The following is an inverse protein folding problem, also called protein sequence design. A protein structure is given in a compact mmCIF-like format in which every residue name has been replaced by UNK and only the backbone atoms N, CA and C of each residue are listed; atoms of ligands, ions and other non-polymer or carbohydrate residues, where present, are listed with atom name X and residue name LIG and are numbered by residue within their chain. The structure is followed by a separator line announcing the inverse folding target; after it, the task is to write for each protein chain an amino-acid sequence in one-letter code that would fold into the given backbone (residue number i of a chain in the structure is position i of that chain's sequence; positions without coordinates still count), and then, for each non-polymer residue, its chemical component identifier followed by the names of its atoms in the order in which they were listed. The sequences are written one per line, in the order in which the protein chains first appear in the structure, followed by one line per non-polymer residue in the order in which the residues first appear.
data_IF_743397342314
#
_entry.id   IF_743397342314
#
_cell.length_a   1.000
_cell.length_b   1.000
_cell.length_c   1.000
_cell.angle_alpha   90.00
_cell.angle_beta   90.00
_cell.angle_gamma   90.00
#
_symmetry.space_group_name_H-M   'P 1'
#
loop_
_entity.id
_entity.type
_entity.pdbx_description
1 polymer ?
#
# COMPACT_ATOMS: atom_id res chain seq x y z
N UNK A 1 -1.31 -20.98 6.52
CA UNK A 1 -1.63 -20.06 5.39
C UNK A 1 -0.48 -19.35 4.02
N UNK A 2 -1.44 -19.69 2.81
CA UNK A 2 -0.25 -19.25 1.76
C UNK A 2 -0.72 -17.77 1.42
N UNK A 3 0.61 -16.91 1.59
CA UNK A 3 0.20 -15.52 1.11
C UNK A 3 1.21 -15.26 0.26
N UNK A 4 0.30 -14.38 -0.93
CA UNK A 4 1.21 -13.79 -1.65
C UNK A 4 0.64 -12.56 -2.09
N UNK A 5 1.83 -11.75 -2.63
CA UNK A 5 2.13 -10.51 -2.56
C UNK A 5 1.87 -9.79 -4.08
N UNK A 6 1.12 -8.84 -4.47
CA UNK A 6 0.28 -8.34 -5.61
C UNK A 6 0.90 -7.19 -5.60
N UNK A 7 1.61 -6.29 -6.62
CA UNK A 7 2.51 -5.18 -6.65
C UNK A 7 1.05 -4.80 -7.92
N UNK A 8 0.82 -4.20 -7.70
CA UNK A 8 -0.54 -3.25 -8.68
C UNK A 8 0.61 -2.51 -9.31
N UNK A 9 0.61 -2.02 -10.34
CA UNK A 9 1.36 -1.25 -11.36
C UNK A 9 0.94 -0.55 -12.41
N UNK A 10 1.19 0.35 -13.10
CA UNK A 10 0.42 1.15 -14.68
C UNK A 10 2.06 2.36 -15.00
N UNK A 11 1.79 2.52 -16.31
CA UNK A 11 3.19 3.31 -16.53
C UNK A 11 2.38 5.08 -16.61
N UNK A 12 0.74 4.86 -16.34
CA UNK A 12 -0.01 6.21 -16.66
C UNK A 12 0.10 7.07 -15.19
N UNK A 13 0.98 7.92 -14.69
CA UNK A 13 0.35 8.74 -13.68
C UNK A 13 0.46 10.02 -13.84
N UNK A 14 -0.56 10.30 -13.13
CA UNK A 14 -0.56 12.54 -13.17
C UNK A 14 0.51 13.17 -12.63
N UNK A 15 1.01 12.74 -11.43
CA UNK A 15 2.13 13.76 -11.35
C UNK A 15 3.09 13.65 -11.56
N UNK A 16 3.89 12.37 -11.89
CA UNK A 16 5.25 12.10 -12.86
C UNK A 16 5.00 10.70 -13.46
N UNK A 17 4.77 11.21 -14.71
CA UNK A 17 4.33 10.02 -16.02
C UNK A 17 5.90 9.61 -16.45
N UNK A 18 4.92 7.66 -15.64
CA UNK A 18 6.28 6.55 -16.66
C UNK A 18 7.24 6.57 -15.36
N UNK A 19 6.56 6.93 -14.20
CA UNK A 19 7.32 6.69 -12.90
C UNK A 19 7.99 5.34 -12.23
N UNK A 20 7.03 4.01 -12.16
CA UNK A 20 7.51 3.36 -12.47
C UNK A 20 8.58 2.66 -13.28
N UNK A 21 8.85 3.23 -14.32
CA UNK A 21 10.25 2.78 -15.75
C UNK A 21 11.50 3.68 -14.99
N UNK A 22 11.10 4.36 -14.40
CA UNK A 22 12.59 5.78 -14.39
C UNK A 22 13.83 4.86 -13.37
N UNK A 23 14.44 5.09 -13.35
CA UNK A 23 15.96 4.59 -13.00
C UNK A 23 16.22 4.79 -12.07
N UNK A 24 15.88 3.86 -10.85
CA UNK A 24 16.68 4.11 -9.77
C UNK A 24 18.30 2.89 -9.60
N UNK A 25 19.38 3.53 -9.46
CA UNK A 25 20.49 3.09 -9.43
C UNK A 25 20.79 2.00 -10.20
N UNK A 26 20.26 1.93 -11.94
CA UNK A 26 20.63 0.43 -12.75
C UNK A 26 19.54 -0.20 -13.01
N UNK A 27 18.32 0.31 -12.18
CA UNK A 27 16.98 -0.68 -12.25
C UNK A 27 16.19 0.32 -12.14
N UNK A 28 15.27 -0.39 -13.12
CA UNK A 28 13.68 0.11 -12.72
C UNK A 28 12.93 0.41 -11.33
N UNK A 29 12.15 1.71 -10.95
CA UNK A 29 11.45 1.53 -9.81
C UNK A 29 10.81 0.43 -9.15
N UNK A 30 10.07 0.20 -10.73
CA UNK A 30 9.05 -1.07 -10.16
C UNK A 30 9.81 -2.63 -9.96
N UNK A 31 11.02 -2.55 -10.80
CA UNK A 31 12.03 -3.72 -10.43
C UNK A 31 12.42 -3.85 -8.99
N UNK A 32 12.67 -2.66 -8.59
CA UNK A 32 13.58 -2.26 -7.34
C UNK A 32 12.56 -3.17 -6.15
N UNK A 33 11.33 -2.53 -6.13
CA UNK A 33 10.05 -2.74 -5.85
C UNK A 33 10.07 -4.48 -5.67
N UNK A 34 9.75 -4.76 -6.64
CA UNK A 34 9.68 -6.15 -6.74
C UNK A 34 10.82 -7.31 -6.13
N UNK A 35 12.13 -6.93 -6.45
CA UNK A 35 13.18 -7.39 -5.88
C UNK A 35 13.34 -7.35 -4.13
N UNK A 36 12.66 -5.64 -3.76
CA UNK A 36 12.98 -5.72 -2.39
C UNK A 36 11.59 -6.58 -1.51
N UNK A 37 10.80 -6.55 -2.25
CA UNK A 37 9.43 -7.33 -1.81
C UNK A 37 9.80 -9.14 -1.55
N UNK A 38 10.73 -9.42 -3.04
CA UNK A 38 11.09 -10.98 -3.10
C UNK A 38 12.10 -11.28 -1.92
N UNK A 39 13.13 -10.41 -1.49
CA UNK A 39 14.45 -10.40 -0.98
C UNK A 39 13.68 -10.67 0.69
N UNK A 40 12.19 -10.39 1.24
CA UNK A 40 11.80 -10.20 2.30
C UNK A 40 12.07 -11.75 2.55
N UNK A 41 11.91 -12.85 1.98
CA UNK A 41 11.34 -13.86 1.95
C UNK A 41 10.00 -14.30 2.95
N UNK A 42 9.24 -13.66 2.66
CA UNK A 42 7.76 -13.56 3.76
C UNK A 42 6.59 -14.34 2.84
N UNK A 43 6.55 -14.43 1.36
CA UNK A 43 5.48 -14.82 0.53
C UNK A 43 5.69 -15.80 -0.33
N UNK A 44 4.64 -16.53 -0.43
CA UNK A 44 5.23 -18.10 -0.94
C UNK A 44 5.19 -17.47 -2.64
N UNK A 45 4.41 -16.64 -2.97
CA UNK A 45 5.00 -16.05 -4.30
C UNK A 45 4.50 -14.35 -4.25
N UNK A 46 5.19 -13.49 -5.69
CA UNK A 46 5.11 -12.48 -5.53
C UNK A 46 4.86 -11.93 -7.35
N UNK A 47 4.10 -11.11 -7.73
CA UNK A 47 3.47 -10.87 -8.74
C UNK A 47 3.18 -8.99 -8.92
N UNK A 48 3.97 -8.90 -10.02
CA UNK A 48 3.37 -7.65 -10.58
C UNK A 48 2.48 -7.89 -11.45
N UNK A 49 1.63 -6.96 -11.17
CA UNK A 49 0.43 -6.88 -12.28
C UNK A 49 -0.33 -5.40 -13.00
N UNK A 50 -0.17 -5.87 -14.41
CA UNK A 50 -0.25 -4.22 -14.73
C UNK A 50 -0.95 -4.87 -16.24
N UNK A 51 -1.61 -3.86 -16.62
CA UNK A 51 -2.22 -3.55 -18.03
C UNK A 51 -0.94 -3.38 -19.15
N UNK A 52 0.03 -2.89 -18.92
CA UNK A 52 0.93 -2.13 -19.08
C UNK A 52 2.06 -3.43 -19.61
N UNK A 53 2.20 -3.48 -21.44
CA UNK A 53 3.23 -4.86 -21.93
C UNK A 53 4.54 -4.03 -21.10
N UNK A 54 4.93 -3.36 -21.06
CA UNK A 54 6.44 -2.40 -21.05
C UNK A 54 6.57 -2.84 -19.67
N UNK A 55 5.73 -2.51 -18.54
CA UNK A 55 5.85 -3.31 -17.19
C UNK A 55 5.87 -4.92 -17.15
N UNK A 56 4.76 -5.36 -17.66
CA UNK A 56 5.35 -7.02 -17.94
C UNK A 56 6.31 -7.33 -17.89
N UNK A 57 6.76 -6.99 -18.94
CA UNK A 57 8.20 -7.40 -20.15
C UNK A 57 9.30 -7.01 -19.33
N UNK A 58 9.38 -6.00 -18.38
CA UNK A 58 10.58 -5.55 -17.69
C UNK A 58 10.81 -6.70 -16.11
N UNK A 59 9.68 -6.84 -16.18
CA UNK A 59 9.84 -7.85 -14.86
C UNK A 59 10.09 -9.29 -15.24
N UNK A 60 9.33 -10.01 -16.63
CA UNK A 60 9.38 -11.25 -16.93
C UNK A 60 11.00 -11.61 -17.58
N UNK A 61 11.15 -10.39 -18.09
CA UNK A 61 12.73 -10.37 -18.84
C UNK A 61 13.83 -10.28 -17.32
N UNK A 62 13.71 -9.58 -16.24
CA UNK A 62 14.37 -9.89 -15.22
C UNK A 62 14.26 -11.61 -14.40
N UNK A 63 13.26 -12.49 -14.90
CA UNK A 63 13.04 -13.84 -13.97
C UNK A 63 12.21 -13.39 -13.25
N UNK A 64 10.98 -12.34 -13.18
CA UNK A 64 10.27 -12.11 -11.94
C UNK A 64 9.24 -12.51 -12.24
N UNK A 65 7.90 -12.74 -11.52
CA UNK A 65 6.54 -13.31 -11.92
C UNK A 65 5.40 -11.90 -12.05
N UNK A 66 5.46 -11.78 -13.44
CA UNK A 66 4.33 -10.73 -13.76
C UNK A 66 2.58 -11.12 -14.44
N UNK A 67 2.08 -10.61 -14.19
CA UNK A 67 0.49 -10.81 -14.51
C UNK A 67 -0.18 -9.71 -15.62
N UNK A 68 -0.38 -9.94 -16.55
CA UNK A 68 -0.80 -8.72 -17.37
C UNK A 68 -2.43 -9.29 -17.11
N UNK A 69 -2.99 -8.11 -17.40
CA UNK A 69 -4.25 -7.76 -16.13
C UNK A 69 -5.35 -7.58 -17.88
N UNK A 70 -6.27 -8.35 -17.51
CA UNK A 70 -7.56 -8.51 -19.02
C UNK A 70 -7.94 -6.87 -19.15
N UNK A 71 -8.43 -6.34 -17.84
CA UNK A 71 -9.53 -5.01 -18.14
C UNK A 71 -8.28 -3.91 -17.80
N UNK A 72 -8.78 -2.99 -17.55
CA UNK A 72 -8.10 -1.27 -17.26
C UNK A 72 -8.92 -1.13 -15.85
N UNK A 73 -7.99 -0.96 -14.61
CA UNK A 73 -9.02 -0.78 -13.44
C UNK A 73 -8.37 0.93 -13.50
N UNK A 74 -9.36 1.26 -12.49
CA UNK A 74 -9.24 2.30 -12.24
C UNK A 74 -8.43 2.22 -10.51
N UNK A 75 -8.23 1.56 -9.51
CA UNK A 75 -7.70 1.10 -8.89
C UNK A 75 -6.69 0.07 -8.41
N UNK A 76 -5.11 0.29 -7.93
CA UNK A 76 -4.59 -0.71 -7.43
C UNK A 76 -5.42 -2.22 -7.17
N UNK A 77 -6.40 -1.82 -5.80
CA UNK A 77 -7.24 -3.28 -5.22
C UNK A 77 -7.85 -3.74 -6.08
N UNK A 78 -8.53 -2.69 -7.22
CA UNK A 78 -9.17 -3.93 -8.43
C UNK A 78 -8.41 -4.22 -9.14
N UNK A 79 -7.37 -3.72 -9.13
CA UNK A 79 -6.21 -4.93 -10.86
C UNK A 79 -5.83 -6.53 -10.09
N UNK A 80 -5.54 -5.88 -8.39
CA UNK A 80 -5.08 -7.22 -7.65
C UNK A 80 -6.30 -8.23 -7.50
N UNK A 81 -7.20 -7.87 -7.13
CA UNK A 81 -8.70 -8.50 -7.10
C UNK A 81 -9.05 -9.13 -8.35
N UNK A 82 -9.10 -8.77 -9.35
CA UNK A 82 -8.58 -9.38 -11.56
C UNK A 82 -7.66 -10.66 -10.74
N UNK A 83 -6.89 -10.62 -10.24
CA UNK A 83 -5.35 -11.44 -10.21
C UNK A 83 -5.35 -12.43 -9.34
N UNK A 84 -6.21 -12.38 -7.94
CA UNK A 84 -6.49 -13.18 -7.28
C UNK A 84 -7.22 -14.12 -7.27
N UNK A 85 -7.99 -14.11 -8.33
CA UNK A 85 -9.37 -15.26 -9.20
C UNK A 85 -8.48 -16.08 -9.37
N UNK A 86 -7.06 -16.39 -9.79
CA UNK A 86 -6.59 -17.04 -10.86
C UNK A 86 -5.37 -18.17 -10.09
N UNK A 87 -5.06 -16.89 -8.19
CA UNK A 87 -3.36 -17.73 -8.00
C UNK A 87 -4.75 -18.18 -6.92
N UNK A 88 -4.06 -19.70 -6.29
CA UNK A 88 -4.47 -20.52 -5.49
C UNK A 88 -3.49 -19.75 -4.15
N UNK A 89 -3.84 -19.14 -3.10
CA UNK A 89 -3.36 -18.61 -2.33
C UNK A 89 -5.00 -18.05 -1.11
N UNK A 90 -4.47 -18.04 0.30
CA UNK A 90 -5.70 -17.92 1.05
C UNK A 90 -5.21 -16.46 1.62
N UNK A 91 -4.44 -16.02 1.41
CA UNK A 91 -4.35 -14.33 1.83
C UNK A 91 -3.04 -13.39 0.29
N UNK A 92 -3.42 -12.03 0.73
CA UNK A 92 -2.93 -11.44 -0.34
C UNK A 92 -2.59 -9.88 0.23
N UNK A 93 -1.13 -9.36 -0.23
CA UNK A 93 -0.76 -8.21 0.21
C UNK A 93 -0.51 -7.49 -0.64
N UNK A 94 -1.25 -6.21 -0.68
CA UNK A 94 -1.11 -5.05 -1.81
C UNK A 94 0.37 -4.58 -1.00
N UNK A 95 1.27 -3.80 -1.99
CA UNK A 95 2.24 -3.52 -2.35
C UNK A 95 2.46 -2.65 -3.18
N UNK A 96 2.60 -1.04 -3.11
CA UNK A 96 2.49 -0.45 -3.83
C UNK A 96 3.94 -0.70 -4.89
N UNK A 97 3.55 -0.20 -6.22
CA UNK A 97 4.95 -0.42 -7.30
C UNK A 97 5.88 0.73 -6.90
N UNK A 98 5.62 1.59 -6.44
CA UNK A 98 6.38 2.63 -6.34
C UNK A 98 7.12 3.04 -4.87
N UNK A 99 7.31 1.99 -4.26
CA UNK A 99 7.92 1.34 -2.80
C UNK A 99 8.97 0.84 -2.31
N UNK A 100 10.28 1.46 -3.28
CA UNK A 100 10.87 0.37 -3.06
C UNK A 100 11.80 0.03 -1.65
N UNK A 101 11.30 0.69 -0.71
CA UNK A 101 11.99 0.82 0.50
C UNK A 101 11.03 0.05 1.10
N UNK A 102 11.24 -1.47 1.10
CA UNK A 102 10.61 -1.99 2.34
C UNK A 102 10.94 -2.71 3.68
N UNK A 103 10.25 -2.18 4.59
CA UNK A 103 10.74 -2.83 6.08
C UNK A 103 10.02 -4.50 6.10
N UNK A 104 10.68 -5.54 6.55
CA UNK A 104 10.40 -6.43 6.39
C UNK A 104 9.24 -6.99 7.56
N UNK A 105 9.99 -6.46 8.62
CA UNK A 105 9.73 -6.54 9.83
C UNK A 105 8.02 -5.74 10.25
N UNK A 106 7.73 -5.09 9.66
CA UNK A 106 6.35 -4.28 9.41
C UNK A 106 5.77 -5.05 8.74
N UNK A 107 6.12 -5.19 7.41
CA UNK A 107 5.47 -6.77 6.31
C UNK A 107 5.03 -8.33 7.00
N UNK A 108 6.03 -8.63 8.07
CA UNK A 108 6.24 -9.69 8.76
C UNK A 108 5.07 -9.59 9.96
N UNK A 109 4.90 -8.47 10.42
CA UNK A 109 3.24 -8.39 11.43
C UNK A 109 2.22 -8.43 10.88
N UNK A 110 2.06 -7.71 9.61
CA UNK A 110 0.97 -7.48 8.90
C UNK A 110 0.70 -9.04 8.01
N UNK A 111 1.26 -10.07 7.90
CA UNK A 111 1.31 -11.55 7.45
C UNK A 111 1.29 -12.17 8.80
N UNK A 112 1.08 -11.47 10.05
CA UNK A 112 1.09 -12.52 11.00
C UNK A 112 0.03 -12.45 11.29
N UNK A 113 -0.66 -11.08 11.47
CA UNK A 113 -2.38 -10.52 12.00
C UNK A 113 -3.31 -11.10 10.57
N UNK A 114 -2.81 -11.65 9.90
CA UNK A 114 -4.03 -11.84 8.19
C UNK A 114 -4.27 -13.54 8.94
N UNK A 115 -3.65 -14.02 9.94
CA UNK A 115 -4.22 -15.11 10.40
C UNK A 115 -5.59 -14.64 11.35
N UNK A 116 -5.44 -13.73 12.24
CA UNK A 116 -6.91 -13.20 13.01
C UNK A 116 -7.64 -12.14 12.48
N UNK A 117 -7.29 -11.41 11.10
CA UNK A 117 -8.10 -10.68 10.88
C UNK A 117 -8.00 -10.58 9.20
N UNK A 118 -9.37 -9.80 8.77
CA UNK A 118 -9.97 -10.18 7.39
C UNK A 118 -9.19 -8.75 5.94
N UNK A 119 -9.18 -8.00 6.86
CA UNK A 119 -8.30 -6.85 6.75
C UNK A 119 -7.39 -6.42 7.32
N UNK A 120 -5.88 -5.79 6.90
CA UNK A 120 -4.85 -5.59 7.83
C UNK A 120 -4.07 -4.58 6.85
N UNK A 121 -3.76 -3.34 7.63
CA UNK A 121 -2.79 -2.64 7.24
C UNK A 121 -2.11 -1.77 8.01
N UNK A 122 -0.98 -0.87 7.56
CA UNK A 122 0.10 -0.04 8.67
C UNK A 122 -0.50 1.12 8.72
N UNK A 123 0.29 1.40 10.28
CA UNK A 123 -0.14 2.87 10.50
C UNK A 123 1.59 3.56 11.10
N UNK A 124 2.01 4.59 10.96
CA UNK A 124 3.31 4.93 11.63
C UNK A 124 2.46 6.25 12.62
N UNK A 125 3.15 6.72 13.97
CA UNK A 125 2.80 7.46 14.59
C UNK A 125 3.67 8.81 13.84
N UNK A 126 3.17 10.00 14.05
CA UNK A 126 3.23 11.12 12.96
C UNK A 126 3.46 12.33 14.72
N UNK A 127 4.17 13.40 14.62
CA UNK A 127 4.51 14.56 15.65
C UNK A 127 4.94 15.04 15.40
N UNK A 128 5.41 15.18 13.70
CA UNK A 128 5.92 17.25 13.26
C UNK A 128 4.50 17.72 13.17
N UNK A 129 3.88 18.89 13.22
CA UNK A 129 2.66 19.51 12.90
C UNK A 129 2.66 19.68 11.18
N UNK A 130 4.00 19.96 10.56
CA UNK A 130 3.89 19.46 9.39
C UNK A 130 3.39 18.50 8.55
N UNK A 131 3.47 17.30 9.15
CA UNK A 131 3.24 15.85 8.52
C UNK A 131 1.82 15.74 9.11
N UNK A 132 1.32 16.20 10.16
CA UNK A 132 -0.15 15.65 10.73
C UNK A 132 -0.91 16.85 9.78
N UNK A 133 -1.12 18.13 9.60
CA UNK A 133 -1.25 19.06 8.61
C UNK A 133 -1.61 18.95 6.87
N UNK A 134 -0.49 18.13 6.90
CA UNK A 134 -0.51 17.77 5.43
C UNK A 134 -1.68 16.90 5.26
N UNK A 135 -2.38 17.22 3.89
CA UNK A 135 -3.51 16.68 3.20
C UNK A 135 -3.68 15.27 2.53
N UNK A 136 -1.72 15.07 2.12
CA UNK A 136 -1.45 13.97 1.09
C UNK A 136 -0.96 12.70 2.15
N UNK A 137 -0.68 13.04 3.14
CA UNK A 137 -0.51 12.12 4.72
C UNK A 137 -1.79 11.74 5.38
N UNK A 138 -2.75 10.73 4.57
CA UNK A 138 -3.59 10.61 5.25
C UNK A 138 -4.12 10.07 6.71
N UNK A 139 -4.13 10.45 7.79
CA UNK A 139 -4.46 10.36 8.92
C UNK A 139 -5.45 8.91 9.16
N UNK A 140 -5.26 8.41 10.39
CA UNK A 140 -6.09 7.05 10.70
C UNK A 140 -6.53 7.37 12.11
N UNK A 141 -7.44 7.44 12.56
CA UNK A 141 -8.23 7.32 14.00
C UNK A 141 -8.26 5.42 14.40
N UNK A 142 -7.35 5.16 15.27
CA UNK A 142 -8.08 3.79 15.79
C UNK A 142 -8.86 3.55 17.60
N UNK A 143 -9.33 2.68 17.67
CA UNK A 143 -9.74 2.32 18.87
C UNK A 143 -8.67 1.41 19.96
N UNK A 144 -8.88 1.22 20.85
CA UNK A 144 -7.89 0.81 21.96
C UNK A 144 -7.61 -0.64 21.46
N UNK A 145 -8.25 -1.27 20.05
CA UNK A 145 -7.45 -2.63 19.87
C UNK A 145 -6.71 -2.39 18.35
N UNK A 146 -6.56 -0.98 18.00
CA UNK A 146 -5.88 -1.25 16.71
C UNK A 146 -7.02 -1.39 15.54
N UNK A 147 -8.50 -1.11 16.06
CA UNK A 147 -8.89 -1.29 14.58
C UNK A 147 -9.25 0.58 14.07
N UNK A 148 -9.47 0.53 12.68
CA UNK A 148 -9.09 2.07 12.18
C UNK A 148 -11.12 2.17 12.48
N UNK A 149 -11.25 3.85 12.85
CA UNK A 149 -12.81 3.79 12.72
C UNK A 149 -12.61 5.13 12.09
N UNK A 150 -11.75 5.60 11.19
CA UNK A 150 -11.93 6.23 10.35
C UNK A 150 -10.35 6.75 9.75
N UNK A 151 -10.33 6.97 8.24
CA UNK A 151 -9.46 7.87 7.54
C UNK A 151 -9.71 8.98 7.28
N UNK A 152 -8.64 10.38 7.19
CA UNK A 152 -9.42 11.49 6.27
C UNK A 152 -7.90 12.23 6.17
N UNK A 153 -8.06 12.74 5.18
CA UNK A 153 -6.76 13.63 4.81
C UNK A 153 -7.04 14.94 5.60
N UNK A 154 -7.67 15.44 6.03
CA UNK A 154 -8.16 16.25 7.50
C UNK A 154 -7.42 15.98 8.74
N UNK A 155 -6.99 16.80 9.61
CA UNK A 155 -6.42 16.59 10.87
C UNK A 155 -7.24 15.50 11.53
N UNK A 156 -7.38 14.58 12.08
CA UNK A 156 -8.23 13.57 12.77
C UNK A 156 -7.26 13.24 14.31
N UNK A 157 -7.75 13.28 15.27
CA UNK A 157 -8.82 13.56 15.89
C UNK A 157 -8.61 15.25 15.98
N UNK A 158 -9.37 15.84 16.49
CA UNK A 158 -9.39 17.08 16.56
C UNK A 158 -9.05 17.30 17.86
N UNK A 159 -7.77 18.30 18.13
CA UNK A 159 -7.71 18.84 19.51
C UNK A 159 -8.04 19.81 19.69
N UNK A 160 -9.19 19.91 20.87
CA UNK A 160 -9.82 21.14 21.38
C UNK A 160 -9.33 22.05 22.45
N UNK A 161 -7.78 21.26 22.62
CA UNK A 161 -7.16 21.87 23.96
C UNK A 161 -5.79 21.92 23.72
N UNK A 162 -5.13 22.71 23.36
CA UNK A 162 -4.03 23.00 22.68
C UNK A 162 -2.42 22.20 23.81
N UNK A 163 -2.75 22.34 25.41
CA UNK A 163 -1.91 22.05 26.07
C UNK A 163 -1.87 20.02 26.33
N UNK A 164 -3.65 19.33 25.65
CA UNK A 164 -3.42 18.24 25.93
C UNK A 164 -2.57 17.47 24.88
N UNK A 165 -1.18 16.86 25.78
CA UNK A 165 -0.77 15.41 25.27
C UNK A 165 -1.36 14.19 25.25
N UNK A 166 -2.25 14.04 24.90
CA UNK A 166 -2.86 12.62 25.48
C UNK A 166 -3.62 11.98 24.09
N UNK A 167 -3.43 12.73 22.71
CA UNK A 167 -3.68 12.14 21.37
C UNK A 167 -2.42 12.09 20.79
N UNK A 168 -2.42 10.29 19.79
CA UNK A 168 -1.50 10.61 18.91
C UNK A 168 -1.84 10.06 17.83
N UNK A 169 -1.35 10.90 17.18
CA UNK A 169 -1.99 11.46 15.59
C UNK A 169 -0.97 9.98 14.56
N UNK A 170 -1.66 9.43 13.96
CA UNK A 170 -0.85 8.37 12.80
C UNK A 170 -1.18 8.74 11.51
N UNK A 171 -0.47 8.44 10.94
CA UNK A 171 -0.47 8.12 9.62
C UNK A 171 -0.21 6.89 9.11
N UNK A 172 -1.96 6.92 8.31
CA UNK A 172 -1.69 5.69 7.23
C UNK A 172 -0.68 5.13 6.17
N UNK A 173 0.00 4.01 5.90
CA UNK A 173 0.46 3.50 5.21
C UNK A 173 -0.04 2.43 4.38
N UNK A 174 -0.19 3.09 2.70
CA UNK A 174 -0.77 2.31 1.78
C UNK A 174 -0.23 1.01 1.41
N UNK A 175 -0.19 0.42 2.22
CA UNK A 175 0.11 -1.66 2.47
C UNK A 175 -1.02 -1.93 3.06
N UNK A 176 -1.98 -2.87 2.31
CA UNK A 176 -3.12 -3.63 2.90
C UNK A 176 -2.80 -5.22 2.57
N UNK A 177 -3.32 -5.87 3.77
CA UNK A 177 -3.68 -7.31 3.85
C UNK A 177 -5.20 -7.58 3.75
N UNK A 178 -4.92 -8.55 2.79
CA UNK A 178 -6.50 -9.38 2.48
C UNK A 178 -6.53 -10.85 2.80
N UNK A 179 -7.44 -11.38 3.46
CA UNK A 179 -7.74 -12.72 3.19
C UNK A 179 -8.69 -12.45 1.61
N UNK A 180 -8.49 -13.81 1.06
CA UNK A 180 -9.16 -13.99 -0.31
C UNK A 180 -10.57 -13.51 -0.50
N UNK A 181 -10.83 -14.20 -0.02
CA UNK A 181 -12.52 -13.61 -0.30
C UNK A 181 -12.75 -12.17 -0.03
N UNK A 182 -12.30 -11.98 1.24
CA UNK A 182 -12.75 -9.88 1.91
C UNK A 182 -11.38 -9.24 0.45
N UNK A 183 -10.97 -9.94 -0.11
CA UNK A 183 -10.60 -8.82 -1.19
C UNK A 183 -11.59 -8.96 -2.47
N UNK A 184 -12.19 -9.94 -2.99
CA UNK A 184 -12.99 -10.57 -3.84
C UNK A 184 -14.28 -9.59 -3.93
N UNK A 185 -15.00 -10.06 -2.21
CA UNK A 185 -15.60 -8.69 -2.10
C UNK A 185 -16.05 -7.41 -1.67
N UNK A 186 -14.56 -6.79 -1.46
CA UNK A 186 -13.92 -5.91 -1.73
C UNK A 186 -14.11 -5.41 -3.21
N UNK A 187 -14.01 -5.81 -4.54
CA UNK A 187 -13.67 -5.05 -5.32
C UNK A 187 -15.36 -5.39 -6.08
N UNK A 188 -16.08 -6.34 -5.47
CA UNK A 188 -17.55 -5.95 -5.80
C UNK A 188 -18.41 -4.76 -5.43
N UNK A 189 -18.04 -4.30 -4.31
CA UNK A 189 -18.52 -3.31 -3.88
C UNK A 189 -18.15 -1.92 -4.59
N UNK A 190 -19.08 -1.30 -4.90
CA UNK A 190 -18.64 -0.22 -5.33
C UNK A 190 -18.26 1.59 -4.71
N UNK A 191 -17.66 2.05 -5.23
CA UNK A 191 -16.92 3.35 -4.57
C UNK A 191 -17.74 3.71 -3.61
N UNK A 192 -17.54 4.15 -2.11
CA UNK A 192 -18.45 4.71 -1.26
C UNK A 192 -18.42 6.38 -1.60
N UNK A 193 -19.24 7.19 -0.90
CA UNK A 193 -19.27 8.26 -1.51
C UNK A 193 -17.60 9.22 -0.64
N UNK A 194 -17.55 8.51 0.68
CA UNK A 194 -16.68 9.26 1.83
C UNK A 194 -15.35 8.59 0.97
N UNK A 195 -15.31 7.24 0.65
CA UNK A 195 -14.08 7.10 -0.89
C UNK A 195 -13.90 8.07 -1.84
N UNK A 196 -14.57 8.12 -2.68
CA UNK A 196 -14.66 8.72 -3.53
C UNK A 196 -14.33 10.66 -3.34
N UNK A 197 -14.81 10.98 -1.99
CA UNK A 197 -14.46 12.90 -1.72
C UNK A 197 -12.90 12.04 -0.76
N UNK A 198 -12.89 11.60 0.02
CA UNK A 198 -11.50 11.46 0.42
C UNK A 198 -10.06 11.03 -0.67
N UNK A 199 -10.62 10.00 -1.59
CA UNK A 199 -9.78 9.16 -2.61
C UNK A 199 -8.75 8.15 -1.21
N UNK A 200 -9.33 7.45 -0.80
CA UNK A 200 -8.94 6.35 0.36
C UNK A 200 -9.95 5.34 0.35
N UNK A 201 -9.12 4.37 -0.48
CA UNK A 201 -9.98 2.89 -0.40
C UNK A 201 -10.21 2.18 0.81
N UNK A 202 -9.93 2.39 1.76
CA UNK A 202 -9.84 1.75 3.16
C UNK A 202 -11.15 2.24 3.70
N UNK A 203 -11.73 3.33 3.28
CA UNK A 203 -13.13 4.07 3.36
C UNK A 203 -14.03 2.64 3.23
N UNK A 204 -14.35 2.45 2.04
CA UNK A 204 -14.74 1.55 1.41
C UNK A 204 -15.15 -0.03 2.48
N UNK A 205 -14.02 -0.13 3.38
CA UNK A 205 -13.89 -1.34 3.84
C UNK A 205 -14.81 -0.87 4.96
N UNK A 206 -14.52 0.28 5.70
CA UNK A 206 -15.54 0.97 7.17
C UNK A 206 -17.33 0.98 6.60
N UNK A 207 -17.23 2.08 5.36
CA UNK A 207 -18.32 2.05 5.68
C UNK A 207 -19.66 0.75 4.97
N UNK A 208 -18.88 -0.36 4.71
CA UNK A 208 -19.35 -2.11 4.48
C UNK A 208 -19.98 -2.77 6.17
N UNK A 209 -19.32 -2.04 7.20
CA UNK A 209 -19.42 -2.44 8.55
C UNK A 209 -18.07 -3.53 8.72
N UNK A 210 -17.20 -3.63 7.94
CA UNK A 210 -16.06 -4.18 7.93
C UNK A 210 -14.90 -3.69 9.26
N UNK A 211 -13.89 -4.22 9.71
CA UNK A 211 -13.18 -3.86 10.45
C UNK A 211 -11.83 -3.73 9.71
N UNK A 212 -10.67 -2.96 9.86
CA UNK A 212 -9.82 -2.67 9.32
C UNK A 212 -8.40 -3.35 10.50
N UNK A 213 -7.90 -4.05 11.08
CA UNK A 213 -6.75 -4.14 12.11
C UNK A 213 -5.18 -3.25 11.26
N UNK A 214 -4.75 -2.25 12.53
CA UNK A 214 -3.86 -1.50 11.77
C UNK A 214 -2.52 -2.05 12.69
N UNK A 215 -1.69 -2.51 12.07
CA UNK A 215 -0.73 -2.74 12.54
C UNK A 215 0.49 -1.05 12.67
N UNK A 216 0.71 -0.99 14.08
CA UNK A 216 2.13 0.57 14.06
C UNK A 216 3.48 0.03 13.73
N UNK A 217 4.09 0.93 12.88
CA UNK A 217 4.99 0.55 12.48
C UNK A 217 6.16 1.55 12.37
N UNK A 218 7.20 1.48 13.12
CA UNK A 218 8.65 2.77 13.47
C UNK A 218 9.23 2.92 11.93
N UNK A 219 8.81 2.04 10.68
CA UNK A 219 9.47 2.54 9.02
C UNK A 219 8.41 3.41 8.29
N UNK A 220 8.88 4.48 7.90
CA UNK A 220 8.21 5.46 7.18
C UNK A 220 9.34 5.26 5.69
N UNK A 221 8.70 4.31 4.94
CA UNK A 221 8.68 4.18 3.58
C UNK A 221 9.01 5.45 2.63
N UNK A 222 9.72 5.23 1.76
CA UNK A 222 9.91 5.93 1.02
C UNK A 222 9.22 6.28 -0.95
N UNK A 223 8.09 6.22 -0.34
CA UNK A 223 7.60 6.17 -2.08
C UNK A 223 7.39 7.29 -2.90
N UNK A 224 7.87 7.30 -4.44
CA UNK A 224 8.58 7.70 -5.31
C UNK A 224 7.03 8.32 -5.92
N UNK A 225 7.07 9.54 -5.63
CA UNK A 225 5.41 10.26 -6.42
C UNK A 225 5.99 11.23 -7.53
N UNK A 226 7.32 12.13 -6.89
CA UNK A 226 7.51 13.26 -7.98
C UNK A 226 9.12 13.02 -8.20
N UNK A 227 9.59 13.65 -9.11
CA UNK A 227 11.14 13.73 -9.65
C UNK A 227 11.93 14.08 -8.17
N UNK A 228 11.30 14.94 -7.13
CA UNK A 228 11.81 15.13 -5.61
C UNK A 228 12.10 13.97 -5.28
N UNK A 229 11.14 13.28 -5.29
CA UNK A 229 11.20 11.84 -4.62
C UNK A 229 12.15 10.93 -4.85
N UNK A 230 12.22 10.63 -6.12
CA UNK A 230 13.53 10.19 -6.94
C UNK A 230 14.87 10.81 -6.56
N UNK A 231 14.99 11.88 -6.55
CA UNK A 231 15.81 12.15 -6.50
C UNK A 231 16.70 11.95 -5.10
N UNK A 232 15.39 12.09 -3.97
CA UNK A 232 16.08 11.65 -2.61
C UNK A 232 15.83 10.06 -2.16
N UNK A 233 15.33 9.21 -3.37
CA UNK A 233 15.82 7.79 -3.53
C UNK A 233 16.67 7.25 -3.58
N UNK A 234 17.18 7.74 -4.62
CA UNK A 234 18.64 7.24 -5.41
C UNK A 234 19.94 8.02 -4.34
N UNK A 235 19.33 9.07 -3.38
CA UNK A 235 20.59 9.06 -2.79
C UNK A 235 20.35 8.23 -1.32
N UNK A 236 19.25 7.97 -1.20
CA UNK A 236 19.82 6.99 -0.26
C UNK A 236 19.55 5.60 -0.56
N UNK A 237 19.45 5.32 -1.47
CA UNK A 237 19.80 3.45 -2.16
C UNK A 237 21.31 3.88 -2.13
N UNK A 238 21.93 5.19 -2.33
CA UNK A 238 23.73 4.42 -2.74
C UNK A 238 24.29 4.86 -0.91
N UNK A 239 23.39 4.96 -0.31
CA UNK A 239 23.85 4.81 1.30
C UNK A 239 23.62 3.63 2.12
N UNK A 240 22.65 2.62 1.59
CA UNK A 240 22.92 1.21 1.47
C UNK A 240 24.08 0.58 1.25
#
# INVERSE_FOLDING_TARGET
MKVTALIPARLSSSRFDRKLMMDLCGKSVILRTYEAVVNTNLFDSVYVVTEDEEIYNEIHNSGGNSILSKNQHESGSDRIAEACESISSDAFVNIQGDEPFIDSNSLKKLVEELHNSDYVSLMIKISEIQEIENPNNVKVVVNNDNYALYFSRSVIPFRRDSNSDFVDYYKHIGVYGFKKQSLIDFSKTNPSKLELSEKIEAIRVIENGNKIKMIETDFLGVGIDTKEDLASAITLWLKK
#
